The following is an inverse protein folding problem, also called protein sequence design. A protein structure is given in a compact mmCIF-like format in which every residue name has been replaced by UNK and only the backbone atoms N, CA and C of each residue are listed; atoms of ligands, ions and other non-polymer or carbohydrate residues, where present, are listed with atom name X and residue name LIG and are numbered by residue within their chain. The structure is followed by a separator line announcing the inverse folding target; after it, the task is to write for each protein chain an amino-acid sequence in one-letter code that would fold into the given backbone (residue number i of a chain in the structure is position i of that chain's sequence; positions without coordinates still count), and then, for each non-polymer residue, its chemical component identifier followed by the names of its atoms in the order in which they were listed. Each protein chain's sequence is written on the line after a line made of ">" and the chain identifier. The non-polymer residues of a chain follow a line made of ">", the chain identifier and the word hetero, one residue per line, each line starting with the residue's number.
data_IF_240310305921
#
_entry.id   IF_240310305921
#
_cell.length_a   1.000
_cell.length_b   1.000
_cell.length_c   1.000
_cell.angle_alpha   90.00
_cell.angle_beta   90.00
_cell.angle_gamma   90.00
#
_symmetry.space_group_name_H-M   'P 1'
#
loop_
_entity.id
_entity.type
_entity.pdbx_description
1 polymer ?
#
# COMPACT_ATOMS: atom_id res chain seq x y z
N UNK A 1 -12.66 -3.12 38.99
CA UNK A 1 -11.10 -3.12 39.11
C UNK A 1 -10.97 -3.92 37.93
N UNK A 2 -10.70 -3.58 36.33
CA UNK A 2 -10.11 -4.21 35.54
C UNK A 2 -8.84 -4.08 35.47
N UNK A 3 -8.55 -5.74 35.86
CA UNK A 3 -6.89 -6.46 36.22
C UNK A 3 -6.38 -5.79 34.85
N UNK A 4 -5.34 -4.92 35.46
CA UNK A 4 -4.46 -4.12 34.35
C UNK A 4 -3.30 -5.77 33.71
N UNK A 5 -3.76 -6.02 32.23
CA UNK A 5 -3.18 -7.25 32.38
C UNK A 5 -1.92 -7.14 31.88
N UNK A 6 -0.64 -7.00 33.08
CA UNK A 6 0.66 -6.79 33.43
C UNK A 6 1.05 -8.13 32.45
N UNK A 7 0.63 -8.48 31.29
CA UNK A 7 1.27 -10.10 30.76
C UNK A 7 1.94 -9.51 29.61
N UNK A 8 3.40 -9.49 29.33
CA UNK A 8 4.18 -9.29 28.69
C UNK A 8 3.51 -9.63 27.35
N UNK A 9 3.61 -9.08 26.55
CA UNK A 9 3.20 -8.93 24.62
C UNK A 9 3.36 -10.49 23.79
N UNK A 10 4.06 -11.18 24.26
CA UNK A 10 4.48 -12.21 23.51
C UNK A 10 3.20 -13.40 23.71
N UNK A 11 2.21 -12.94 25.67
CA UNK A 11 1.65 -14.09 25.90
C UNK A 11 0.15 -13.19 25.12
N UNK A 12 0.29 -11.60 24.90
CA UNK A 12 -1.06 -11.16 24.09
C UNK A 12 -0.94 -11.90 22.70
N UNK A 13 0.06 -11.78 21.66
CA UNK A 13 0.59 -12.04 20.41
C UNK A 13 0.10 -13.19 20.27
N UNK A 14 0.62 -14.30 21.27
CA UNK A 14 -0.34 -15.85 21.37
C UNK A 14 -1.52 -15.90 21.35
N UNK A 15 -2.03 -15.31 22.54
CA UNK A 15 -3.59 -15.41 22.64
C UNK A 15 -4.59 -15.07 21.78
N UNK A 16 -3.80 -14.02 20.85
CA UNK A 16 -4.73 -13.55 19.68
C UNK A 16 -4.81 -14.40 18.83
N UNK A 17 -3.11 -14.61 17.98
CA UNK A 17 -3.16 -16.08 17.29
C UNK A 17 -3.76 -17.43 17.48
N UNK A 18 -4.25 -17.95 18.65
CA UNK A 18 -5.06 -19.10 19.23
C UNK A 18 -6.52 -18.62 18.82
N UNK A 19 -6.62 -17.44 18.89
CA UNK A 19 -7.99 -17.11 18.40
C UNK A 19 -8.28 -16.34 16.40
N UNK A 20 -7.38 -16.20 16.03
CA UNK A 20 -7.16 -15.68 14.66
C UNK A 20 -7.94 -16.96 13.61
N UNK A 21 -8.65 -16.41 12.55
CA UNK A 21 -8.78 -17.56 11.50
C UNK A 21 -7.33 -17.59 10.75
N UNK A 22 -7.66 -18.82 10.03
CA UNK A 22 -6.46 -19.60 8.97
C UNK A 22 -5.76 -18.74 8.14
N UNK A 23 -5.03 -18.01 8.23
CA UNK A 23 -3.86 -17.35 7.15
C UNK A 23 -3.99 -15.91 7.68
N UNK A 24 -4.09 -15.62 8.85
CA UNK A 24 -3.74 -14.11 9.49
C UNK A 24 -2.71 -14.22 10.84
N UNK A 25 -2.39 -14.03 10.73
CA UNK A 25 -0.80 -13.77 11.90
C UNK A 25 -1.02 -12.62 12.50
N UNK A 26 -0.79 -12.09 14.06
CA UNK A 26 -0.07 -11.17 14.31
C UNK A 26 1.69 -11.25 14.83
N UNK A 27 2.13 -10.71 14.03
CA UNK A 27 3.94 -10.82 14.15
C UNK A 27 4.20 -10.00 15.19
N UNK A 28 3.86 -8.55 15.36
CA UNK A 28 4.32 -7.17 16.12
C UNK A 28 2.73 -7.07 16.89
N UNK A 29 3.31 -6.20 17.89
CA UNK A 29 2.22 -5.10 18.54
C UNK A 29 3.11 -3.99 19.24
N UNK A 30 2.47 -2.88 18.78
CA UNK A 30 3.20 -1.48 18.96
C UNK A 30 1.96 -1.10 19.93
N UNK A 31 2.55 -0.35 21.17
CA UNK A 31 1.68 0.65 21.65
C UNK A 31 2.03 1.92 21.38
N UNK A 32 0.82 2.59 20.87
CA UNK A 32 1.16 3.96 20.36
C UNK A 32 0.97 4.96 22.08
N UNK A 33 1.50 5.78 22.41
CA UNK A 33 1.53 7.25 23.16
C UNK A 33 0.21 7.50 23.74
N UNK A 34 -0.30 7.35 24.31
CA UNK A 34 -1.47 7.44 25.50
C UNK A 34 -2.28 9.00 24.78
N UNK A 35 -1.96 9.13 24.23
CA UNK A 35 -1.71 10.69 23.70
C UNK A 35 -2.12 10.59 21.88
N UNK A 36 -1.97 9.94 21.60
CA UNK A 36 -1.92 9.41 20.14
C UNK A 36 -3.51 9.60 19.35
N UNK A 37 -3.57 9.74 18.43
CA UNK A 37 -4.49 9.66 17.84
C UNK A 37 -4.80 8.11 17.73
N UNK A 38 -5.95 8.07 17.08
CA UNK A 38 -6.12 6.03 16.31
C UNK A 38 -5.54 6.41 15.70
N UNK A 39 -4.58 5.13 15.26
CA UNK A 39 -3.96 4.36 14.24
C UNK A 39 -4.57 5.05 13.18
N UNK A 40 -5.50 4.30 12.58
CA UNK A 40 -6.56 4.51 11.35
C UNK A 40 -6.99 6.38 11.33
N UNK A 41 -6.35 7.39 11.94
CA UNK A 41 -6.93 8.27 11.56
C UNK A 41 -5.77 9.20 11.49
N UNK A 42 -4.39 8.56 11.77
CA UNK A 42 -3.15 8.99 11.21
C UNK A 42 -2.54 8.94 10.06
N UNK A 43 -3.03 7.81 9.44
CA UNK A 43 -2.72 6.92 8.43
C UNK A 43 -2.85 8.02 7.07
N UNK A 44 -1.16 8.17 6.30
CA UNK A 44 -0.78 9.14 5.52
C UNK A 44 -0.71 8.80 4.36
N UNK A 45 0.20 7.57 3.84
CA UNK A 45 0.83 6.63 2.92
C UNK A 45 0.75 4.93 3.77
N UNK A 46 1.10 4.35 2.09
CA UNK A 46 1.09 3.04 2.33
C UNK A 46 1.79 2.21 1.02
N UNK A 47 3.23 1.58 1.57
CA UNK A 47 3.41 0.70 0.37
C UNK A 47 3.11 -0.17 0.21
N UNK A 48 3.28 -1.02 -1.48
CA UNK A 48 2.50 -1.58 -2.33
C UNK A 48 3.28 -2.92 -2.70
N UNK A 49 3.64 -3.78 -2.72
CA UNK A 49 4.18 -4.45 -4.09
C UNK A 49 3.04 -5.42 -4.77
N UNK A 50 2.97 -5.02 -6.13
CA UNK A 50 2.22 -6.15 -7.40
C UNK A 50 2.90 -6.89 -7.92
N UNK A 51 2.57 -7.97 -7.78
CA UNK A 51 3.05 -9.19 -8.94
C UNK A 51 2.31 -9.95 -9.58
N UNK A 52 2.91 -10.40 -10.50
CA UNK A 52 1.66 -11.41 -11.36
C UNK A 52 1.21 -12.74 -10.55
N UNK A 53 0.30 -13.48 -10.35
CA UNK A 53 0.03 -14.50 -9.85
C UNK A 53 0.26 -15.37 -10.56
N UNK A 54 0.95 -16.95 -10.29
CA UNK A 54 0.92 -18.09 -10.98
C UNK A 54 0.32 -18.42 -11.76
N UNK A 55 -0.09 -18.29 -13.17
CA UNK A 55 -0.36 -18.87 -14.70
C UNK A 55 -1.05 -17.62 -15.08
N UNK A 56 -0.52 -16.05 -14.92
CA UNK A 56 -0.49 -15.52 -15.64
C UNK A 56 0.80 -15.12 -15.77
N UNK A 57 0.33 -14.36 -17.17
CA UNK A 57 1.73 -13.88 -17.93
C UNK A 57 1.89 -12.15 -17.67
N UNK A 58 3.12 -11.73 -17.89
CA UNK A 58 2.93 -9.59 -18.03
C UNK A 58 2.95 -9.86 -19.31
N UNK A 59 2.50 -8.78 -19.99
CA UNK A 59 2.28 -8.42 -21.75
C UNK A 59 3.81 -7.43 -21.71
N UNK A 60 4.63 -7.38 -20.84
CA UNK A 60 5.78 -6.57 -21.41
C UNK A 60 7.12 -7.06 -20.17
N UNK A 61 8.04 -7.45 -20.91
CA UNK A 61 9.73 -7.61 -20.11
C UNK A 61 9.00 -6.66 -19.20
N UNK A 62 10.62 -6.93 -17.85
CA UNK A 62 10.29 -5.85 -16.55
C UNK A 62 11.49 -4.68 -17.35
N UNK A 63 12.51 -4.73 -18.20
CA UNK A 63 12.68 -3.80 -18.80
C UNK A 63 11.52 -2.32 -19.85
N UNK A 64 11.03 -3.22 -20.44
CA UNK A 64 9.60 -2.61 -20.93
C UNK A 64 8.64 -1.74 -19.81
N UNK A 65 8.89 -2.41 -19.23
CA UNK A 65 7.87 -1.70 -17.56
C UNK A 65 8.43 -0.96 -17.37
N UNK A 66 9.44 -0.90 -17.42
CA UNK A 66 10.64 0.08 -16.53
C UNK A 66 10.25 1.63 -17.43
N UNK A 67 10.43 1.25 -18.59
CA UNK A 67 10.66 2.49 -19.68
C UNK A 67 9.54 3.21 -19.69
N UNK A 68 7.94 2.14 -19.96
CA UNK A 68 6.26 2.77 -19.88
C UNK A 68 6.26 3.46 -18.58
N UNK A 69 6.91 3.10 -17.52
CA UNK A 69 6.71 3.53 -16.38
C UNK A 69 7.36 4.95 -15.69
N UNK A 70 8.58 5.08 -16.61
CA UNK A 70 9.37 6.33 -16.60
C UNK A 70 8.78 7.31 -17.71
N UNK A 71 8.38 7.33 -18.70
CA UNK A 71 8.09 7.84 -19.43
C UNK A 71 6.56 8.19 -19.52
N UNK A 72 5.76 7.09 -19.26
CA UNK A 72 4.36 7.53 -19.36
C UNK A 72 3.98 8.01 -17.59
N UNK A 73 4.39 7.90 -16.88
CA UNK A 73 4.16 8.53 -15.18
C UNK A 73 5.44 9.36 -14.79
N UNK A 74 6.63 8.90 -14.76
CA UNK A 74 7.93 9.72 -13.77
C UNK A 74 7.77 10.85 -14.80
N UNK A 75 7.93 10.98 -16.08
CA UNK A 75 8.58 12.40 -16.71
C UNK A 75 7.05 13.06 -17.18
N UNK A 76 6.10 12.38 -16.81
CA UNK A 76 5.42 13.09 -17.28
C UNK A 76 4.63 13.99 -15.93
N UNK A 77 4.36 15.59 -16.15
CA UNK A 77 4.66 16.19 -15.13
C UNK A 77 3.23 16.47 -14.57
N UNK A 78 1.87 15.52 -15.31
CA UNK A 78 0.88 15.33 -15.16
C UNK A 78 -0.23 14.02 -14.76
N UNK A 79 -0.51 13.18 -14.43
CA UNK A 79 -1.06 11.71 -14.91
C UNK A 79 -2.70 12.01 -14.19
N UNK A 80 -3.46 12.33 -15.28
CA UNK A 80 -5.37 12.64 -14.47
C UNK A 80 -5.91 11.16 -15.08
N UNK A 81 -6.94 10.84 -14.27
CA UNK A 81 -7.49 9.54 -14.36
C UNK A 81 -9.11 9.94 -14.16
N UNK A 82 -9.91 9.59 -15.04
CA UNK A 82 -11.73 9.71 -14.55
C UNK A 82 -11.70 8.68 -13.47
N UNK A 83 -12.06 9.49 -12.24
CA UNK A 83 -12.37 7.72 -11.29
C UNK A 83 -14.00 7.85 -11.14
N UNK A 84 -14.67 6.59 -11.77
CA UNK A 84 -15.43 6.53 -11.41
C UNK A 84 -15.96 6.37 -9.57
N UNK A 85 -17.21 6.95 -9.21
CA UNK A 85 -17.76 6.44 -8.33
C UNK A 85 -19.27 6.16 -8.52
N UNK A 86 -20.02 5.85 -7.41
CA UNK A 86 -21.06 5.28 -7.44
C UNK A 86 -22.60 6.63 -7.99
N UNK A 87 -21.93 7.62 -7.64
CA UNK A 87 -22.92 8.80 -7.56
C UNK A 87 -22.14 9.86 -8.87
N UNK A 88 -20.81 9.95 -9.29
CA UNK A 88 -20.48 10.89 -10.00
C UNK A 88 -18.86 10.20 -10.91
N UNK A 89 -18.70 11.06 -11.99
CA UNK A 89 -17.56 10.92 -12.15
C UNK A 89 -16.49 11.95 -11.94
N UNK A 90 -15.19 11.99 -11.66
CA UNK A 90 -14.68 13.01 -11.11
C UNK A 90 -12.87 12.87 -11.45
N UNK A 91 -12.43 13.82 -11.92
CA UNK A 91 -10.98 14.00 -12.66
C UNK A 91 -10.17 14.33 -11.87
N UNK A 92 -8.86 13.09 -11.19
CA UNK A 92 -8.36 12.90 -10.58
C UNK A 92 -6.78 12.90 -10.88
N UNK A 93 -6.13 13.58 -10.51
CA UNK A 93 -4.46 13.58 -10.65
C UNK A 93 -3.86 12.89 -9.38
N UNK A 94 -3.19 11.81 -10.71
CA UNK A 94 -2.77 11.03 -9.63
C UNK A 94 -1.50 11.18 -9.13
N UNK A 95 -0.81 11.89 -9.55
CA UNK A 95 0.96 12.61 -9.50
C UNK A 95 1.34 12.98 -8.48
N UNK A 96 0.80 14.04 -7.45
CA UNK A 96 0.74 14.45 -6.29
C UNK A 96 0.47 13.10 -5.12
N UNK A 97 -0.79 12.07 -5.62
CA UNK A 97 -0.93 11.16 -4.60
C UNK A 97 -0.40 9.77 -4.58
N UNK A 98 0.84 9.88 -5.84
CA UNK A 98 1.76 8.70 -5.93
C UNK A 98 3.05 9.26 -5.78
N UNK A 99 3.93 8.70 -4.28
CA UNK A 99 4.97 9.19 -3.52
C UNK A 99 6.57 8.70 -4.45
N UNK A 100 6.31 7.02 -4.61
CA UNK A 100 7.03 6.47 -5.63
C UNK A 100 6.29 5.37 -6.32
N UNK A 101 6.66 5.07 -7.42
CA UNK A 101 6.71 4.25 -8.54
C UNK A 101 7.66 3.71 -9.45
N UNK A 102 7.90 2.38 -9.20
CA UNK A 102 9.34 1.43 -9.51
C UNK A 102 9.00 0.17 -10.22
N UNK A 103 9.66 -0.13 -10.93
CA UNK A 103 9.39 -1.68 -11.30
C UNK A 103 10.67 -2.40 -11.30
N UNK A 104 10.92 -3.55 -10.60
CA UNK A 104 11.50 -4.39 -10.06
C UNK A 104 11.79 -5.75 -10.85
N UNK A 105 12.59 -6.41 -10.86
CA UNK A 105 12.63 -7.85 -11.15
C UNK A 105 12.25 -9.02 -10.17
N UNK A 106 11.55 -9.42 -10.21
CA UNK A 106 11.07 -10.76 -8.91
C UNK A 106 10.76 -12.25 -9.75
N UNK A 107 11.58 -13.24 -9.12
CA UNK A 107 11.72 -14.03 -10.02
C UNK A 107 11.50 -14.33 -11.49
N UNK A 108 12.45 -13.70 -12.19
CA UNK A 108 12.68 -13.68 -13.69
C UNK A 108 10.94 -12.62 -14.41
N UNK A 109 10.23 -12.14 -13.43
CA UNK A 109 8.98 -11.58 -13.58
C UNK A 109 9.06 -9.87 -12.95
N UNK A 110 8.70 -9.41 -13.97
CA UNK A 110 8.06 -7.46 -13.31
C UNK A 110 7.20 -7.82 -12.23
N UNK A 111 7.61 -7.00 -11.31
CA UNK A 111 7.03 -6.61 -10.25
C UNK A 111 7.02 -5.29 -9.43
N UNK A 112 5.74 -4.26 -9.51
CA UNK A 112 5.73 -3.39 -9.29
C UNK A 112 5.94 -2.55 -7.85
N UNK A 113 6.06 -1.65 -7.15
CA UNK A 113 6.52 -1.26 -5.78
C UNK A 113 5.67 0.35 -6.00
N UNK A 114 4.98 0.35 -5.46
CA UNK A 114 4.07 1.59 -5.23
C UNK A 114 4.32 2.27 -3.70
N UNK A 115 4.65 3.77 -3.41
CA UNK A 115 3.85 4.13 -2.58
C UNK A 115 2.82 5.16 -2.64
N UNK A 116 1.51 5.25 -1.86
CA UNK A 116 0.43 5.84 -2.66
C UNK A 116 0.08 7.15 -1.00
N UNK A 117 -0.09 7.91 -1.38
CA UNK A 117 -1.44 8.40 -0.81
C UNK A 117 -2.61 7.65 0.27
N UNK A 118 -2.73 6.45 1.24
CA UNK A 118 -4.06 6.31 1.69
C UNK A 118 -4.12 6.60 2.94
N UNK A 119 -5.50 7.27 3.41
CA UNK A 119 -6.24 7.88 4.24
C UNK A 119 -7.52 8.43 3.87
N UNK A 120 -7.74 8.97 5.20
CA UNK A 120 -9.38 9.66 5.24
C UNK A 120 -9.15 10.74 4.13
N UNK A 121 -8.24 11.41 3.53
CA UNK A 121 -8.85 12.38 3.39
C UNK A 121 -8.46 11.85 1.94
N UNK A 122 -7.45 11.71 1.25
CA UNK A 122 -6.97 11.17 -0.12
C UNK A 122 -6.77 9.67 -0.04
N UNK A 123 -7.82 8.52 -0.64
CA UNK A 123 -7.42 7.14 -0.69
C UNK A 123 -6.80 6.88 -1.96
N UNK A 124 -5.65 6.35 -2.49
CA UNK A 124 -5.23 5.97 -4.01
C UNK A 124 -5.54 4.52 -3.72
N UNK A 125 -5.91 3.20 -4.43
CA UNK A 125 -5.81 2.36 -4.35
C UNK A 125 -4.83 2.02 -5.83
N UNK A 126 -3.82 0.96 -5.06
CA UNK A 126 -2.50 0.73 -6.59
C UNK A 126 -3.14 0.03 -7.44
N UNK A 127 -4.34 -0.45 -7.51
CA UNK A 127 -4.71 -0.88 -8.59
C UNK A 127 -5.28 -0.10 -9.66
N UNK A 128 -5.93 0.94 -8.99
CA UNK A 128 -6.07 1.95 -9.46
C UNK A 128 -4.65 2.91 -11.01
N UNK A 129 -4.00 2.38 -10.20
CA UNK A 129 -2.36 3.16 -10.16
C UNK A 129 -1.97 2.43 -11.75
N UNK A 130 -1.65 1.12 -11.17
CA UNK A 130 -1.47 0.49 -12.46
C UNK A 130 -2.40 0.40 -13.33
N UNK A 131 -3.60 -0.20 -13.22
CA UNK A 131 -4.97 -0.06 -14.43
C UNK A 131 -4.55 1.30 -15.28
N UNK A 132 -4.22 2.06 -14.84
CA UNK A 132 -4.65 3.51 -15.55
C UNK A 132 -3.47 3.32 -16.34
N UNK A 133 -1.93 2.76 -16.09
CA UNK A 133 -0.96 2.45 -16.72
C UNK A 133 -1.04 1.34 -18.05
N UNK A 134 -2.22 0.63 -17.59
CA UNK A 134 -2.54 -0.68 -18.75
C UNK A 134 -2.56 0.04 -19.99
N UNK A 135 -4.24 1.11 -19.48
CA UNK A 135 -4.72 1.87 -20.44
C UNK A 135 -4.43 2.23 -21.12
N UNK A 136 -3.13 3.60 -20.74
CA UNK A 136 -2.68 4.20 -21.63
C UNK A 136 -1.13 3.83 -22.72
N UNK A 137 -0.91 2.34 -22.44
CA UNK A 137 -0.59 1.03 -23.10
C UNK A 137 -1.82 0.58 -24.60
N UNK A 138 -2.76 1.11 -24.31
CA UNK A 138 -4.04 0.58 -25.03
C UNK A 138 -4.49 -1.10 -24.39
N UNK A 139 -4.43 -1.41 -23.12
CA UNK A 139 -4.36 -3.18 -22.52
C UNK A 139 -5.01 -2.78 -21.83
N UNK A 140 -5.87 -3.98 -21.60
CA UNK A 140 -7.02 -4.48 -20.17
C UNK A 140 -6.15 -4.76 -19.15
N UNK A 141 -6.73 -4.43 -18.09
CA UNK A 141 -6.39 -4.29 -16.80
C UNK A 141 -6.97 -5.68 -16.39
N UNK A 142 -6.44 -6.94 -16.10
CA UNK A 142 -6.87 -8.00 -15.31
C UNK A 142 -6.75 -8.06 -13.68
N UNK A 143 -7.72 -7.64 -13.38
CA UNK A 143 -7.76 -7.22 -11.41
C UNK A 143 -7.03 -8.89 -11.27
N UNK A 144 -7.77 -10.16 -11.83
CA UNK A 144 -7.62 -11.53 -11.32
C UNK A 144 -6.15 -11.95 -11.30
N UNK A 145 -5.43 -11.08 -12.26
CA UNK A 145 -4.06 -11.86 -12.21
C UNK A 145 -3.17 -11.16 -11.46
N UNK A 146 -3.36 -10.28 -11.13
CA UNK A 146 -2.38 -9.25 -10.05
C UNK A 146 -2.65 -9.58 -8.63
N UNK A 147 -1.46 -9.75 -8.27
CA UNK A 147 -1.19 -10.06 -6.58
C UNK A 147 -0.82 -8.76 -5.94
N UNK A 148 -1.67 -8.19 -4.99
CA UNK A 148 -1.21 -6.81 -4.36
C UNK A 148 -0.86 -7.50 -2.98
N UNK A 149 0.30 -7.41 -2.05
CA UNK A 149 0.98 -6.69 -1.13
C UNK A 149 1.35 -5.91 -0.53
N UNK A 150 0.58 -5.19 0.46
CA UNK A 150 1.10 -4.37 1.64
C UNK A 150 1.92 -4.32 2.18
N UNK A 151 2.93 -3.69 2.05
CA UNK A 151 4.56 -3.63 2.77
C UNK A 151 4.44 -3.24 3.99
N UNK A 152 3.84 -2.01 4.15
CA UNK A 152 3.83 -0.86 5.36
C UNK A 152 2.91 0.10 5.14
N UNK A 153 2.64 0.78 6.29
CA UNK A 153 1.87 1.63 6.08
C UNK A 153 2.43 3.20 7.00
N UNK A 154 2.43 4.04 6.50
CA UNK A 154 3.06 5.58 7.04
C UNK A 154 1.99 6.55 7.72
N UNK A 155 2.38 7.01 8.86
CA UNK A 155 2.02 8.16 9.39
C UNK A 155 2.53 9.40 9.17
N UNK A 156 2.24 10.59 9.07
CA UNK A 156 3.35 11.65 9.14
C UNK A 156 3.55 11.99 10.60
N UNK A 157 4.72 12.70 10.70
CA UNK A 157 5.46 13.03 11.91
C UNK A 157 4.99 14.61 12.32
N UNK A 158 5.69 14.92 13.64
CA UNK A 158 5.51 16.56 13.18
C UNK A 158 6.22 17.86 12.94
N UNK A 159 7.33 17.00 11.61
CA UNK A 159 7.72 17.63 10.48
C UNK A 159 7.32 17.19 9.41
N UNK A 160 6.11 16.49 9.12
CA UNK A 160 5.74 16.07 8.24
C UNK A 160 6.24 15.04 7.45
N UNK A 161 6.95 14.25 7.63
CA UNK A 161 8.19 13.27 6.74
C UNK A 161 6.85 11.81 7.31
N UNK A 162 6.91 11.01 6.40
CA UNK A 162 6.57 9.55 6.24
C UNK A 162 7.43 8.91 7.46
N UNK A 163 6.45 8.48 8.46
CA UNK A 163 7.16 7.65 9.51
C UNK A 163 6.17 6.18 9.54
N UNK A 164 7.04 5.17 9.44
CA UNK A 164 6.10 3.53 9.42
C UNK A 164 5.23 3.55 11.12
N UNK A 165 4.21 3.05 11.43
CA UNK A 165 3.48 3.01 12.02
C UNK A 165 3.67 2.28 13.29
N UNK A 166 4.67 1.23 12.93
CA UNK A 166 6.21 0.52 13.85
C UNK A 166 6.76 1.12 14.41
N UNK A 167 7.23 2.40 14.02
CA UNK A 167 8.20 3.29 14.12
C UNK A 167 7.50 4.50 14.86
N UNK A 168 6.52 4.60 15.11
CA UNK A 168 5.95 5.58 16.04
C UNK A 168 5.22 5.41 17.61
N UNK A 169 5.66 3.96 18.23
CA UNK A 169 5.08 3.50 19.46
C UNK A 169 6.51 2.93 20.27
N UNK A 170 6.28 2.43 21.48
CA UNK A 170 7.03 1.14 21.87
C UNK A 170 6.64 -0.39 21.30
N UNK A 171 7.54 -1.00 20.77
CA UNK A 171 7.22 -2.52 20.53
C UNK A 171 6.55 -2.87 22.15
N UNK A 172 5.77 -3.62 22.12
CA UNK A 172 5.72 -4.46 23.35
C UNK A 172 6.47 -5.66 23.33
N UNK A 173 7.69 -6.17 23.69
CA UNK A 173 7.97 -7.16 23.90
C UNK A 173 7.64 -8.26 24.99
#
# INVERSE_FOLDING_TARGET
>A
EIAQCLVGSEMCIRDRNETMVDGVEVTSYVKLPDKAKTAMSIVAAADYRLSYKEGYESPFSTEEWKRIVKERFLDSPQFTIIKKTKKSEREVDLKPLVYAFSVEEEQGRPAFFLQVSTGSVDNIKPELVLSSVYQLCGLEYCESAIQIHRLEVYARDEQGQLVGLSGMGEEIV
#
